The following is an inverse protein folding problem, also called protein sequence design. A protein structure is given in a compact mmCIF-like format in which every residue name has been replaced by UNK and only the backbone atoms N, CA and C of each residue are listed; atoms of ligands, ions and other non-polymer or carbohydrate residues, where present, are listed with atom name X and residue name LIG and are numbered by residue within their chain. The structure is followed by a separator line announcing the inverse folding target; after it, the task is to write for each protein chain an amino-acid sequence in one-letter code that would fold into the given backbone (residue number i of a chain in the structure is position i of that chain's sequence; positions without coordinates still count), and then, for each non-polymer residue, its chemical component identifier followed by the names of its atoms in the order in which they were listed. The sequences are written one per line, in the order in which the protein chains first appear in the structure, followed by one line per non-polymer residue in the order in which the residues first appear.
data_IF_173150025858
#
_entry.id   IF_173150025858
#
_cell.length_a   1.000
_cell.length_b   1.000
_cell.length_c   1.000
_cell.angle_alpha   90.00
_cell.angle_beta   90.00
_cell.angle_gamma   90.00
#
_symmetry.space_group_name_H-M   'P 1'
#
loop_
_entity.id
_entity.type
_entity.pdbx_description
1 polymer ?
#
# COMPACT_ATOMS: atom_id res chain seq x y z
N UNK A 1 -0.07 13.19 1.40
CA UNK A 1 0.46 12.04 1.64
C UNK A 1 1.87 12.17 1.82
N UNK A 2 3.23 11.66 1.92
CA UNK A 2 4.10 11.84 1.49
C UNK A 2 4.62 10.29 0.01
N UNK A 3 3.86 9.31 0.06
CA UNK A 3 3.77 8.26 -0.39
C UNK A 3 2.91 7.42 -0.38
N UNK A 4 2.19 7.40 -1.59
CA UNK A 4 1.05 5.93 -1.61
C UNK A 4 1.30 4.93 -2.94
N UNK A 5 1.37 4.00 -2.31
CA UNK A 5 1.41 2.42 -2.99
C UNK A 5 0.03 2.06 -3.34
N UNK A 6 0.09 1.62 -4.71
CA UNK A 6 -1.14 1.10 -5.08
C UNK A 6 -0.63 -0.33 -6.01
N UNK A 7 -1.94 -0.97 -5.41
CA UNK A 7 -1.42 -2.53 -5.96
C UNK A 7 -2.43 -2.46 -7.83
N UNK A 8 -1.80 -3.08 -8.60
CA UNK A 8 -2.37 -3.27 -9.90
C UNK A 8 -3.30 -4.66 -10.04
N UNK A 9 -3.54 -5.42 -8.98
CA UNK A 9 -4.51 -6.51 -8.89
C UNK A 9 -5.92 -5.60 -8.68
N UNK A 10 -6.24 -4.63 -8.53
CA UNK A 10 -7.85 -4.26 -8.46
C UNK A 10 -8.59 -4.01 -9.27
N UNK A 11 -9.68 -5.23 -9.33
CA UNK A 11 -10.61 -5.20 -10.10
C UNK A 11 -11.39 -4.49 -10.77
N UNK A 12 -11.26 -2.95 -10.33
CA UNK A 12 -12.07 -2.15 -10.76
C UNK A 12 -11.08 -1.07 -11.39
N UNK A 13 -10.68 -0.47 -12.79
CA UNK A 13 -10.15 0.50 -13.20
C UNK A 13 -10.41 1.96 -12.90
N UNK A 14 -11.76 1.99 -11.90
CA UNK A 14 -12.05 3.19 -11.21
C UNK A 14 -11.40 3.68 -10.31
N UNK A 15 -10.72 3.10 -9.49
CA UNK A 15 -10.16 3.04 -8.21
C UNK A 15 -8.66 3.26 -8.41
N UNK A 16 -8.30 2.74 -9.53
CA UNK A 16 -6.63 2.87 -9.71
C UNK A 16 -6.82 4.87 -10.64
N UNK A 17 -7.77 4.80 -11.50
CA UNK A 17 -7.75 6.49 -12.12
C UNK A 17 -8.23 7.42 -11.01
N UNK A 18 -8.88 7.02 -9.43
CA UNK A 18 -9.25 7.98 -8.75
C UNK A 18 -7.41 7.92 -7.77
N UNK A 19 -7.22 7.30 -7.79
CA UNK A 19 -5.71 7.36 -6.99
C UNK A 19 -4.83 8.33 -7.46
N UNK A 20 -4.71 7.75 -8.97
CA UNK A 20 -3.80 8.66 -9.71
C UNK A 20 -4.36 10.08 -10.04
N UNK A 21 -5.13 10.22 -10.14
CA UNK A 21 -5.62 11.94 -9.84
C UNK A 21 -5.57 12.57 -8.62
N UNK A 22 -5.68 11.84 -7.74
CA UNK A 22 -5.54 12.66 -6.39
C UNK A 22 -4.12 12.47 -5.88
N UNK A 23 -2.58 11.64 -6.55
CA UNK A 23 -1.50 11.95 -6.31
C UNK A 23 -0.78 12.69 -7.31
N UNK A 24 -1.72 13.34 -8.57
CA UNK A 24 -1.21 14.08 -9.60
C UNK A 24 -1.73 15.90 -9.41
N UNK A 25 -2.35 15.70 -8.45
CA UNK A 25 -3.15 16.77 -7.54
C UNK A 25 -2.70 17.49 -6.49
N UNK A 26 -2.10 16.42 -5.49
CA UNK A 26 -0.86 16.35 -4.26
C UNK A 26 -0.03 16.61 -3.97
N UNK A 27 1.27 16.11 -6.21
CA UNK A 27 2.22 16.02 -6.31
C UNK A 27 2.71 14.74 -4.98
N UNK A 28 2.01 13.82 -5.30
CA UNK A 28 2.74 12.38 -4.07
C UNK A 28 2.90 11.57 -4.79
N UNK A 29 4.47 11.24 -4.13
CA UNK A 29 4.83 9.70 -5.01
C UNK A 29 4.62 8.58 -5.21
N UNK A 30 4.00 8.18 -6.28
CA UNK A 30 2.81 6.99 -6.33
C UNK A 30 4.04 5.73 -6.98
N UNK A 31 3.92 4.64 -6.22
CA UNK A 31 4.71 3.50 -6.16
C UNK A 31 3.84 2.46 -6.85
N UNK A 32 3.60 1.81 -7.73
CA UNK A 32 2.72 0.54 -8.38
C UNK A 32 3.35 -1.13 -7.92
N UNK A 33 2.72 -1.97 -7.88
CA UNK A 33 2.94 -3.18 -7.25
C UNK A 33 1.86 -4.17 -7.77
N UNK A 34 2.55 -5.12 -8.45
CA UNK A 34 1.79 -6.20 -8.67
C UNK A 34 1.05 -7.26 -8.21
N UNK A 35 1.43 -7.00 -6.70
CA UNK A 35 0.82 -8.06 -6.22
C UNK A 35 0.43 -7.13 -4.59
N UNK A 36 -0.85 -7.18 -4.62
CA UNK A 36 -1.73 -7.00 -3.45
C UNK A 36 -0.83 -7.49 -1.50
N UNK A 37 -1.04 -8.86 -1.94
CA UNK A 37 -0.52 -10.00 -0.87
C UNK A 37 1.16 -9.60 -0.24
N UNK A 38 2.56 -9.30 -1.59
CA UNK A 38 3.39 -8.57 -1.33
C UNK A 38 3.54 -7.66 -0.64
N UNK A 39 2.06 -6.59 -0.85
CA UNK A 39 2.27 -4.92 -0.28
C UNK A 39 1.72 -5.75 1.13
N UNK A 40 0.70 -6.22 1.50
CA UNK A 40 0.20 -6.79 3.05
C UNK A 40 1.56 -7.03 3.34
N UNK A 41 2.65 -8.19 2.72
CA UNK A 41 3.38 -8.37 4.01
C UNK A 41 4.10 -7.07 4.23
N UNK A 42 4.39 -6.22 3.71
CA UNK A 42 5.56 -5.27 3.57
C UNK A 42 4.47 -4.28 4.58
N UNK A 43 3.14 -3.89 4.16
CA UNK A 43 3.01 -2.98 5.38
C UNK A 43 2.74 -3.71 6.90
N UNK A 44 3.14 -5.10 7.31
CA UNK A 44 2.60 -5.45 8.23
C UNK A 44 1.47 -6.68 8.58
N UNK A 45 0.60 -6.65 7.14
CA UNK A 45 -0.50 -6.73 7.67
C UNK A 45 -0.94 -8.79 7.77
N UNK A 46 0.14 -9.33 8.74
CA UNK A 46 0.38 -10.44 8.53
C UNK A 46 0.65 -10.92 9.85
N UNK A 47 0.12 -12.51 10.15
CA UNK A 47 0.37 -12.89 11.22
C UNK A 47 1.38 -13.53 11.48
N UNK A 48 2.62 -13.29 12.44
CA UNK A 48 3.58 -14.03 12.24
C UNK A 48 3.74 -15.39 13.37
N UNK A 49 3.45 -16.61 13.19
CA UNK A 49 3.58 -17.04 13.92
C UNK A 49 5.58 -18.06 14.81
N UNK A 50 5.67 -18.40 15.89
CA UNK A 50 6.33 -18.95 16.09
C UNK A 50 7.63 -19.41 15.26
N UNK A 51 7.35 -19.93 14.12
CA UNK A 51 8.33 -20.36 13.35
C UNK A 51 9.37 -18.65 12.64
N UNK A 52 8.64 -17.82 12.63
CA UNK A 52 8.90 -16.62 11.62
C UNK A 52 8.11 -17.07 10.16
N UNK A 53 7.05 -17.71 9.60
CA UNK A 53 6.56 -17.57 8.72
C UNK A 53 4.87 -16.64 9.02
N UNK A 54 4.84 -16.12 7.72
CA UNK A 54 3.85 -15.01 8.04
C UNK A 54 2.69 -15.71 7.29
N UNK A 55 1.54 -16.23 8.44
CA UNK A 55 0.65 -17.12 7.79
C UNK A 55 -0.53 -15.72 7.81
N UNK A 56 -1.69 -15.87 6.89
CA UNK A 56 -2.63 -15.06 6.91
C UNK A 56 -2.58 -13.50 7.01
N UNK A 57 -1.65 -13.43 5.62
CA UNK A 57 -1.25 -11.92 4.82
C UNK A 57 -2.81 -11.68 4.18
N UNK A 58 -3.21 -10.32 4.77
CA UNK A 58 -4.65 -9.33 4.55
C UNK A 58 -4.10 -8.91 3.06
N UNK A 59 -4.63 -9.35 1.78
CA UNK A 59 -4.32 -8.36 0.65
C UNK A 59 -4.15 -6.93 1.15
N UNK A 60 -3.61 -5.71 0.88
CA UNK A 60 -3.66 -4.68 0.97
C UNK A 60 -3.85 -3.99 -0.83
N UNK A 61 -4.97 -3.45 -0.81
CA UNK A 61 -5.32 -1.97 -2.51
C UNK A 61 -4.39 -1.16 -2.28
N UNK A 62 -4.46 -0.23 -1.25
CA UNK A 62 -3.62 0.81 -1.16
C UNK A 62 -3.08 1.09 0.57
N UNK A 63 -1.71 1.68 0.18
CA UNK A 63 -1.00 1.69 1.48
C UNK A 63 -0.89 3.16 1.45
N UNK A 64 -0.97 3.92 2.40
CA UNK A 64 -0.70 5.92 2.33
C UNK A 64 0.29 5.79 3.20
N UNK A 65 1.29 6.32 3.11
CA UNK A 65 2.81 6.28 4.27
C UNK A 65 2.39 7.96 4.49
N UNK A 66 2.26 7.98 6.01
CA UNK A 66 2.52 9.22 6.58
C UNK A 66 3.60 9.20 6.99
N UNK A 67 4.53 10.05 6.81
CA UNK A 67 5.80 10.23 7.25
C UNK A 67 5.93 11.55 8.37
N UNK A 68 4.70 11.08 9.54
CA UNK A 68 5.21 12.41 10.68
C UNK A 68 6.33 12.03 11.12
N UNK A 69 7.22 12.87 10.57
CA UNK A 69 7.88 14.17 11.14
C UNK A 69 8.21 13.80 13.05
N UNK A 70 8.46 12.99 13.48
CA UNK A 70 8.58 12.90 14.94
C UNK A 70 9.48 14.04 14.85
N UNK A 71 9.46 15.31 14.73
CA UNK A 71 10.40 16.45 15.55
C UNK A 71 9.77 16.73 16.88
N UNK A 72 10.61 15.86 17.95
CA UNK A 72 11.08 16.01 19.36
C UNK A 72 9.36 16.44 19.87
#
# INVERSE_FOLDING_TARGET
AQLCVLAEDCNQPDYTKLVQALCVEHNVNLIQVPSAKKLGEWAGLCKIDSEGKARKVVGCSCVVVKVKCCFK
#
